data_IF_224577246132
#
_entry.id   IF_224577246132
#
_cell.length_a   1.000
_cell.length_b   1.000
_cell.length_c   1.000
_cell.angle_alpha   90.00
_cell.angle_beta   90.00
_cell.angle_gamma   90.00
#
_symmetry.space_group_name_H-M   'P 1'
#
loop_
_entity.id
_entity.type
_entity.pdbx_description
1 polymer ?
#
# COMPACT_ATOMS: atom_id res chain seq x y z
N UNK A 1 -0.55 -8.98 4.94
CA UNK A 1 -0.37 -9.36 3.40
C UNK A 1 -1.55 -10.54 2.96
N UNK A 2 -1.94 -11.41 3.19
CA UNK A 2 -2.77 -12.63 2.84
C UNK A 2 -3.75 -12.43 2.68
N UNK A 3 -4.42 -10.71 3.80
CA UNK A 3 -5.95 -10.11 2.86
C UNK A 3 -5.77 -9.71 1.58
N UNK A 4 -4.39 -8.96 0.93
CA UNK A 4 -4.23 -8.61 0.08
C UNK A 4 -4.65 -9.25 -1.21
N UNK A 5 -4.36 -10.28 -1.47
CA UNK A 5 -4.02 -11.98 -2.31
C UNK A 5 -5.52 -12.43 -2.13
N UNK A 6 -6.71 -12.59 -1.09
CA UNK A 6 -7.53 -13.41 -1.21
C UNK A 6 -8.85 -12.09 -1.60
N UNK A 7 -8.41 -11.04 -1.15
CA UNK A 7 -9.62 -10.46 -1.59
C UNK A 7 -9.44 -9.74 -3.27
N UNK A 8 -10.14 -9.33 -3.96
CA UNK A 8 -10.14 -8.49 -4.89
C UNK A 8 -9.97 -6.91 -4.88
N UNK A 9 -10.49 -6.19 -3.69
CA UNK A 9 -10.50 -5.20 -3.79
C UNK A 9 -10.29 -5.02 -2.00
N UNK A 10 -9.62 -3.71 -1.99
CA UNK A 10 -8.72 -3.44 -0.69
C UNK A 10 -9.37 -1.58 -0.68
N UNK A 11 -9.47 -1.21 0.82
CA UNK A 11 -10.09 -0.02 1.08
C UNK A 11 -8.63 0.15 2.48
N UNK A 12 -7.78 1.19 2.35
CA UNK A 12 -6.77 1.29 2.99
C UNK A 12 -7.12 2.54 3.70
N UNK A 13 -7.45 3.18 4.78
CA UNK A 13 -7.65 4.16 5.57
C UNK A 13 -6.73 4.38 7.00
N UNK A 14 -5.71 5.36 6.27
CA UNK A 14 -4.66 5.09 7.20
C UNK A 14 -3.56 6.08 7.09
N UNK A 15 -2.45 6.36 7.81
CA UNK A 15 -1.77 7.24 7.38
C UNK A 15 -0.69 6.95 6.60
N UNK A 16 -0.38 7.77 5.54
CA UNK A 16 0.56 7.29 4.48
C UNK A 16 1.94 8.09 4.55
N UNK A 17 3.21 7.65 4.50
CA UNK A 17 4.56 8.26 4.72
C UNK A 17 5.19 7.95 3.31
N UNK A 18 5.14 9.43 2.55
CA UNK A 18 6.55 8.69 1.21
C UNK A 18 8.15 9.06 1.45
N UNK A 19 9.02 8.27 1.05
CA UNK A 19 10.26 8.74 0.67
C UNK A 19 10.75 8.36 -0.12
N UNK A 20 11.16 9.98 -0.72
CA UNK A 20 11.84 10.59 -2.07
C UNK A 20 13.36 9.83 -1.91
N UNK A 21 14.01 9.75 -1.28
CA UNK A 21 14.92 8.96 -1.26
C UNK A 21 14.77 7.58 -1.80
N UNK A 22 14.21 6.75 -1.80
CA UNK A 22 13.43 5.50 -1.37
C UNK A 22 12.32 5.14 -1.91
N UNK A 23 11.63 5.38 -2.94
CA UNK A 23 10.83 5.63 -3.41
C UNK A 23 9.26 4.56 -2.87
N UNK A 24 10.57 3.11 -2.60
CA UNK A 24 9.54 1.88 -3.00
C UNK A 24 9.58 1.38 -1.11
N UNK A 25 10.12 2.24 -0.31
CA UNK A 25 10.12 2.39 1.01
C UNK A 25 8.71 3.42 1.25
N UNK A 26 8.39 4.13 0.69
CA UNK A 26 7.07 4.56 0.92
C UNK A 26 6.02 3.31 1.49
N UNK A 27 5.41 3.73 2.48
CA UNK A 27 4.37 3.12 2.88
C UNK A 27 2.83 3.45 3.20
N UNK A 28 1.79 2.55 3.71
CA UNK A 28 1.15 2.72 4.91
C UNK A 28 1.68 2.52 6.39
N UNK A 29 1.00 3.02 7.21
CA UNK A 29 1.37 2.92 8.89
C UNK A 29 0.06 1.67 8.94
N UNK A 30 0.72 0.42 9.43
CA UNK A 30 -0.35 -0.55 9.89
C UNK A 30 -0.53 -0.44 11.18
N UNK A 31 -1.17 -1.16 12.00
CA UNK A 31 -1.16 -1.40 13.62
C UNK A 31 -0.28 -2.03 13.47
N UNK A 32 0.46 -2.84 13.12
CA UNK A 32 1.91 -3.75 13.84
C UNK A 32 3.81 -3.65 12.95
N UNK A 33 2.97 -3.49 11.87
CA UNK A 33 3.98 -3.49 10.65
C UNK A 33 3.86 -2.37 9.68
N UNK A 34 4.47 -1.64 9.11
CA UNK A 34 4.52 -0.73 7.40
C UNK A 34 4.07 -1.66 6.98
N UNK A 35 3.42 -1.81 5.86
CA UNK A 35 3.06 -1.94 4.26
C UNK A 35 3.62 -1.30 3.86
N UNK A 36 4.54 -1.51 2.83
CA UNK A 36 5.82 -0.70 1.73
C UNK A 36 4.81 -1.17 0.09
N UNK A 37 5.21 -0.04 -0.13
CA UNK A 37 5.10 -0.36 -1.84
C UNK A 37 5.72 -1.66 -2.54
N UNK A 38 7.41 -2.08 -1.59
CA UNK A 38 8.02 -2.88 -1.81
C UNK A 38 7.37 -4.05 -1.81
N UNK A 39 6.80 -4.01 -0.42
CA UNK A 39 5.70 -5.76 -0.20
C UNK A 39 4.72 -5.92 -0.95
N UNK A 40 4.05 -4.48 -1.52
CA UNK A 40 2.95 -4.73 -2.23
C UNK A 40 3.60 -5.04 -3.33
N UNK A 41 4.65 -4.80 -4.55
CA UNK A 41 4.87 -5.32 -5.82
C UNK A 41 5.43 -6.30 -5.43
N UNK A 42 6.00 -7.08 -4.66
CA UNK A 42 6.87 -8.84 -4.46
C UNK A 42 5.42 -9.69 -4.00
N UNK A 43 4.35 -8.76 -4.04
CA UNK A 43 3.33 -9.91 -3.86
C UNK A 43 2.13 -10.04 -4.94
N UNK A 44 2.23 -11.51 -5.88
CA UNK A 44 1.47 -12.12 -6.36
C UNK A 44 0.10 -11.71 -5.98
N UNK A 45 -0.67 -10.10 -6.87
CA UNK A 45 -1.97 -10.34 -6.13
C UNK A 45 -2.85 -10.62 -7.45
N UNK A 46 -3.03 -12.26 -7.75
CA UNK A 46 -3.76 -12.80 -8.49
C UNK A 46 -5.24 -12.17 -9.29
N UNK A 47 -6.29 -11.81 -7.86
CA UNK A 47 -7.31 -11.24 -7.91
C UNK A 47 -7.22 -10.30 -7.77
N UNK A 48 -6.35 -9.18 -7.75
CA UNK A 48 -6.28 -7.67 -7.69
C UNK A 48 -7.30 -7.26 -8.38
N UNK A 49 -8.26 -6.15 -7.72
CA UNK A 49 -9.08 -5.55 -8.85
C UNK A 49 -8.85 -4.04 -8.99
N UNK A 50 -9.24 -3.94 -7.52
CA UNK A 50 -9.08 -2.12 -7.19
C UNK A 50 -8.53 -1.99 -5.62
N UNK A 51 -8.39 -0.97 -5.52
CA UNK A 51 -7.85 0.04 -4.35
C UNK A 51 -8.24 1.28 -3.72
N UNK A 52 -8.72 1.42 -3.21
CA UNK A 52 -9.38 2.75 -2.38
C UNK A 52 -8.31 3.40 -0.88
N UNK A 53 -7.54 4.09 -1.67
CA UNK A 53 -7.11 4.82 -0.68
C UNK A 53 -7.05 6.06 0.07
N UNK A 54 -7.45 6.02 0.90
CA UNK A 54 -7.58 7.19 2.14
C UNK A 54 -6.30 7.28 2.51
N UNK A 55 -5.13 8.04 1.92
CA UNK A 55 -3.85 8.01 2.90
C UNK A 55 -3.45 9.28 2.71
N UNK A 56 -2.95 9.79 3.60
CA UNK A 56 -2.09 10.80 3.29
C UNK A 56 -1.12 11.28 2.29
N UNK A 57 -0.50 11.73 1.38
CA UNK A 57 -0.19 12.12 0.35
C UNK A 57 -0.41 10.56 -0.54
N UNK A 58 -0.98 10.46 -0.96
CA UNK A 58 -1.51 8.95 -1.60
C UNK A 58 -1.36 9.47 -3.47
N UNK A 59 -1.43 10.40 -3.80
CA UNK A 59 -1.06 11.01 -5.22
C UNK A 59 -0.21 12.56 -5.18
N UNK A 60 0.61 12.24 -4.08
CA UNK A 60 1.84 13.36 -4.56
C UNK A 60 2.77 12.45 -5.75
N UNK A 61 2.49 13.12 -7.03
CA UNK A 61 3.38 12.88 -8.37
C UNK A 61 4.33 14.37 -7.99
N UNK A 62 5.58 13.32 -8.13
CA UNK A 62 6.77 14.46 -8.62
C UNK A 62 6.65 15.38 -10.44
#
# INVERSE_FOLDING_TARGET
LKALQQNTWVHLACHGKQDPMQPYNSHFVMRDEHLTLLNIMEKHLLQAEFAFLLACHTSVGD
#
